data_IF_957794280796
#
_entry.id   IF_957794280796
#
_cell.length_a   1.000
_cell.length_b   1.000
_cell.length_c   1.000
_cell.angle_alpha   90.00
_cell.angle_beta   90.00
_cell.angle_gamma   90.00
#
_symmetry.space_group_name_H-M   'P 1'
#
loop_
_entity.id
_entity.type
_entity.pdbx_description
1 polymer ?
#
# COMPACT_ATOMS: atom_id res chain seq x y z
N UNK A 1 -15.93 21.42 15.37
CA UNK A 1 -15.09 21.40 14.59
C UNK A 1 -15.05 19.81 13.91
N UNK A 2 -15.51 20.19 12.30
CA UNK A 2 -15.41 18.82 11.52
C UNK A 2 -13.95 18.63 11.27
N UNK A 3 -12.97 17.38 11.93
CA UNK A 3 -11.82 17.46 10.76
C UNK A 3 -12.13 16.49 9.26
N UNK A 4 -12.32 17.60 8.36
CA UNK A 4 -12.10 16.71 6.99
C UNK A 4 -11.20 16.34 6.92
N UNK A 5 -10.77 15.17 7.19
CA UNK A 5 -9.84 14.01 6.65
C UNK A 5 -10.08 13.82 5.33
N UNK A 6 -9.01 13.69 4.71
CA UNK A 6 -9.03 13.21 3.15
C UNK A 6 -8.68 11.95 3.12
N UNK A 7 -9.08 10.98 3.32
CA UNK A 7 -8.58 9.68 3.82
C UNK A 7 -9.24 9.22 2.56
N UNK A 8 -7.98 8.78 1.91
CA UNK A 8 -8.44 7.46 1.04
C UNK A 8 -8.90 6.59 1.34
N UNK A 9 -9.83 5.82 0.54
CA UNK A 9 -10.54 4.52 0.73
C UNK A 9 -9.84 3.58 0.59
N UNK A 10 -8.93 2.91 1.03
CA UNK A 10 -7.90 1.69 1.06
C UNK A 10 -9.04 0.30 0.41
N UNK A 11 -8.56 -0.62 -0.68
CA UNK A 11 -8.95 -1.83 -1.25
C UNK A 11 -7.69 -2.17 -1.47
N UNK A 12 -7.82 -3.70 -1.38
CA UNK A 12 -7.42 -5.06 -1.05
C UNK A 12 -7.42 -5.68 -2.15
N UNK A 13 -6.16 -6.30 -2.90
CA UNK A 13 -6.27 -7.48 -3.80
C UNK A 13 -6.42 -8.90 -2.97
N UNK A 14 -6.88 -9.79 -3.72
CA UNK A 14 -7.30 -11.11 -3.15
C UNK A 14 -5.61 -11.74 -2.70
N UNK A 15 -4.82 -11.19 -2.75
CA UNK A 15 -3.57 -11.66 -2.97
C UNK A 15 -2.83 -11.18 -2.13
N UNK A 16 -3.07 -9.43 -1.61
CA UNK A 16 -2.65 -8.96 -0.16
C UNK A 16 -2.94 -9.27 0.65
N UNK A 17 -4.19 -9.58 0.86
CA UNK A 17 -5.05 -10.40 1.93
C UNK A 17 -4.74 -11.87 2.45
N UNK A 18 -4.30 -12.19 1.66
CA UNK A 18 -3.90 -13.51 1.85
C UNK A 18 -2.36 -13.90 2.25
N UNK A 19 -1.43 -13.03 1.93
CA UNK A 19 -0.58 -12.73 2.72
C UNK A 19 -0.14 -12.14 3.60
N UNK A 20 -1.21 -11.26 3.97
CA UNK A 20 -1.86 -10.55 5.47
C UNK A 20 -2.22 -11.63 6.25
N UNK A 21 -2.83 -12.07 5.67
CA UNK A 21 -3.44 -13.18 6.88
C UNK A 21 -1.98 -14.52 7.65
N UNK A 22 -1.41 -14.88 6.25
CA UNK A 22 -0.02 -15.47 6.63
C UNK A 22 0.66 -15.11 7.52
N UNK A 23 0.80 -13.52 7.76
CA UNK A 23 1.83 -12.66 8.38
C UNK A 23 1.58 -13.12 10.11
N UNK A 24 2.82 -13.33 10.65
CA UNK A 24 2.60 -13.16 12.10
C UNK A 24 1.87 -11.21 12.74
N UNK A 25 1.44 -11.78 14.28
CA UNK A 25 1.08 -10.37 13.96
C UNK A 25 1.60 -8.94 14.23
N UNK A 26 2.77 -8.76 15.00
CA UNK A 26 3.84 -7.85 14.44
C UNK A 26 3.89 -7.46 13.25
N UNK A 27 4.34 -8.29 12.14
CA UNK A 27 3.76 -8.02 10.57
C UNK A 27 3.05 -7.40 10.19
N UNK A 28 1.45 -8.24 10.50
CA UNK A 28 0.26 -7.91 10.88
C UNK A 28 -0.14 -5.76 11.21
N UNK A 29 0.61 -5.96 11.84
CA UNK A 29 0.60 -4.49 12.91
C UNK A 29 1.51 -3.39 12.26
N UNK A 30 2.43 -3.70 11.28
CA UNK A 30 2.90 -3.22 10.54
C UNK A 30 2.93 -2.71 9.40
N UNK A 31 2.43 -4.25 8.80
CA UNK A 31 1.44 -3.50 7.74
C UNK A 31 0.48 -2.81 7.73
N UNK A 32 -0.28 -2.56 8.72
CA UNK A 32 -1.84 -2.03 8.98
C UNK A 32 -1.18 -0.53 8.94
N UNK A 33 -0.50 -0.08 10.23
CA UNK A 33 0.38 1.42 9.95
C UNK A 33 0.66 1.87 8.86
N UNK A 34 1.29 0.95 8.10
CA UNK A 34 2.24 1.70 6.41
C UNK A 34 0.59 1.73 5.46
N UNK A 35 -0.16 1.13 5.64
CA UNK A 35 -1.55 1.20 4.91
C UNK A 35 -2.16 2.93 5.07
N UNK A 36 -2.33 2.99 6.53
CA UNK A 36 -2.64 3.99 6.96
C UNK A 36 -1.97 5.26 6.49
N UNK A 37 -0.58 5.48 6.66
CA UNK A 37 0.50 6.14 6.42
C UNK A 37 -0.08 6.71 4.81
N UNK A 38 0.06 5.66 4.47
CA UNK A 38 -0.57 5.28 2.42
C UNK A 38 -1.75 6.20 2.48
N UNK A 39 -3.41 5.57 2.91
CA UNK A 39 -4.06 6.78 2.57
C UNK A 39 -4.21 7.90 3.53
N UNK A 40 -3.00 8.40 4.27
CA UNK A 40 -2.90 9.55 4.51
C UNK A 40 -1.97 10.86 3.40
N UNK A 41 -1.34 10.49 2.75
CA UNK A 41 -0.20 10.67 1.73
C UNK A 41 0.27 9.58 0.99
N UNK A 42 -0.59 9.80 0.00
CA UNK A 42 -0.06 8.01 -1.00
C UNK A 42 1.18 8.30 -2.27
N UNK A 43 1.69 9.72 -2.30
CA UNK A 43 2.23 10.22 -3.43
C UNK A 43 3.65 10.61 -2.91
N UNK A 44 3.74 10.98 -1.40
CA UNK A 44 5.29 11.12 -1.25
C UNK A 44 5.29 11.03 0.37
N UNK A 45 6.86 10.22 0.06
CA UNK A 45 7.17 9.39 1.83
C UNK A 45 8.41 8.95 1.82
N UNK A 46 9.61 9.39 2.57
CA UNK A 46 10.48 8.20 2.77
C UNK A 46 10.73 6.85 1.98
N UNK A 47 9.33 6.13 2.50
CA UNK A 47 9.25 4.91 2.52
C UNK A 47 8.44 4.47 0.72
N UNK A 48 8.02 5.68 -0.08
CA UNK A 48 7.12 5.57 -1.08
C UNK A 48 8.09 6.07 -2.55
N UNK A 49 8.07 4.94 -3.02
CA UNK A 49 8.34 5.46 -4.62
C UNK A 49 7.93 4.76 -5.57
N UNK A 50 7.84 5.78 -6.76
CA UNK A 50 6.87 5.77 -7.79
C UNK A 50 7.59 4.46 -8.72
N UNK A 51 6.75 3.79 -9.22
CA UNK A 51 7.73 2.41 -10.26
C UNK A 51 7.73 3.40 -11.82
N UNK A 52 8.40 2.92 -12.47
CA UNK A 52 8.81 3.85 -13.51
C UNK A 52 7.90 2.71 -14.54
N UNK A 53 7.55 3.06 -15.54
CA UNK A 53 7.12 2.23 -17.07
C UNK A 53 5.89 1.50 -16.59
N UNK A 54 5.18 1.96 -15.57
CA UNK A 54 3.86 1.28 -15.21
C UNK A 54 2.20 2.49 -15.67
N UNK A 55 1.73 2.07 -16.44
CA UNK A 55 0.60 2.61 -16.88
C UNK A 55 -0.75 1.59 -16.61
N UNK A 56 -1.30 2.03 -15.50
CA UNK A 56 -1.67 2.91 -14.60
C UNK A 56 -0.37 2.99 -13.72
N UNK A 57 0.11 4.21 -13.10
CA UNK A 57 0.98 4.48 -12.70
C UNK A 57 0.84 3.82 -11.12
N UNK A 58 1.81 3.08 -10.37
CA UNK A 58 2.19 2.15 -9.70
C UNK A 58 3.10 2.80 -8.57
N UNK A 59 2.87 2.22 -7.88
CA UNK A 59 3.91 2.90 -6.48
C UNK A 59 3.81 1.83 -5.64
N UNK A 60 5.49 2.09 -4.96
CA UNK A 60 5.93 1.01 -3.84
C UNK A 60 5.98 1.72 -2.47
N UNK A 61 5.54 1.22 -1.29
CA UNK A 61 6.00 1.08 -0.40
C UNK A 61 6.76 0.39 0.80
N UNK A 62 8.43 0.90 1.41
CA UNK A 62 8.69 0.06 1.91
C UNK A 62 8.60 -0.26 3.31
N UNK A 63 8.35 -1.11 3.97
CA UNK A 63 7.81 -1.59 5.53
C UNK A 63 9.35 -2.67 6.07
N UNK A 64 10.02 -2.01 6.40
CA UNK A 64 11.52 -2.84 6.23
C UNK A 64 11.65 -4.10 5.05
N UNK A 65 11.30 -5.58 5.12
CA UNK A 65 11.98 -6.19 4.04
C UNK A 65 10.26 -6.76 3.40
N UNK A 66 9.49 -5.90 3.50
CA UNK A 66 8.23 -6.05 3.07
C UNK A 66 7.66 -5.08 2.13
N UNK A 67 7.38 -4.84 0.82
CA UNK A 67 7.09 -4.18 -0.53
C UNK A 67 5.20 -3.91 -0.13
N UNK A 68 4.76 -3.18 -0.23
CA UNK A 68 2.88 -3.02 -0.60
C UNK A 68 3.38 -2.55 -2.46
N UNK A 69 2.86 -2.47 -3.17
CA UNK A 69 2.26 -2.27 -4.16
C UNK A 69 1.14 -1.80 -4.56
N UNK A 70 0.77 -0.73 -4.82
CA UNK A 70 -0.60 0.28 -4.56
C UNK A 70 -0.96 0.50 -5.92
N UNK A 71 -1.96 1.34 -6.36
CA UNK A 71 -2.23 1.88 -7.37
C UNK A 71 -3.45 3.45 -6.33
N UNK A 72 -2.99 4.45 -7.42
CA UNK A 72 -4.00 6.04 -6.97
C UNK A 72 -4.99 6.13 -7.96
N UNK A 73 -6.07 6.24 -7.68
CA UNK A 73 -7.49 5.86 -8.35
C UNK A 73 -7.86 7.23 -7.75
N UNK A 74 -7.25 8.58 -8.59
CA UNK A 74 -7.78 9.87 -8.60
C UNK A 74 -8.96 10.05 -7.90
N UNK A 75 -9.96 9.68 -9.65
CA UNK A 75 -11.07 9.76 -9.57
C UNK A 75 -11.86 9.75 -8.10
N UNK A 76 -11.69 8.71 -7.76
CA UNK A 76 -12.52 7.70 -6.74
C UNK A 76 -12.21 7.96 -5.61
N UNK A 77 -10.87 8.73 -5.27
CA UNK A 77 -10.17 8.92 -4.11
C UNK A 77 -9.69 7.23 -3.53
N UNK A 78 -9.58 6.57 -4.53
CA UNK A 78 -9.12 5.19 -3.83
C UNK A 78 -7.79 4.81 -3.75
N UNK A 79 -7.20 3.79 -3.02
CA UNK A 79 -6.23 3.51 -2.90
C UNK A 79 -6.26 1.67 -3.34
N UNK A 80 -5.78 1.16 -4.28
CA UNK A 80 -5.98 -0.08 -4.49
C UNK A 80 -4.19 -0.84 -4.54
N UNK A 81 -4.04 -1.67 -3.20
CA UNK A 81 -3.06 -2.64 -2.88
C UNK A 81 -3.01 -3.57 -3.83
N UNK A 82 -1.86 -3.43 -5.01
CA UNK A 82 -2.13 -5.06 -5.84
C UNK A 82 -1.23 -6.01 -5.19
N UNK A 83 -0.42 -5.77 -4.33
CA UNK A 83 -0.02 -6.72 -3.59
C UNK A 83 1.12 -6.67 -2.14
N UNK A 84 1.07 -7.40 -1.85
CA UNK A 84 2.05 -7.26 -0.75
C UNK A 84 3.01 -8.28 -0.25
N UNK A 85 4.54 -8.13 0.08
CA UNK A 85 5.20 -9.50 -0.07
C UNK A 85 6.47 -9.14 0.03
N UNK A 86 7.03 -10.17 0.41
CA UNK A 86 9.08 -9.80 1.03
C UNK A 86 9.61 -9.48 -0.53
N UNK A 87 11.01 -9.24 -0.08
CA UNK A 87 11.75 -8.64 -1.31
C UNK A 87 11.92 -10.26 -1.87
N UNK A 88 11.75 -10.07 -3.49
CA UNK A 88 11.63 -11.39 -4.45
C UNK A 88 10.49 -12.06 -4.95
N UNK A 89 9.54 -11.94 -4.14
CA UNK A 89 8.16 -12.50 -4.35
C UNK A 89 7.32 -11.84 -4.71
N UNK A 90 7.37 -10.23 -4.72
CA UNK A 90 6.79 -8.92 -5.49
C UNK A 90 6.51 -8.99 -7.17
N UNK A 91 7.78 -9.98 -7.42
CA UNK A 91 7.90 -9.75 -8.74
C UNK A 91 8.02 -11.37 -9.39
N UNK A 92 7.39 -12.13 -8.94
CA UNK A 92 6.85 -13.55 -10.03
C UNK A 92 5.36 -13.56 -10.14
#
# INVERSE_FOLDING_TARGET
>A
MRTCSKMYKVKLAKEAVKFTEKCNSNTKEKIKEAIEKIAQSPYVGKNIKKLKDKFPPLYRYRVGNIRIIYQIQKGEKIIFIVTIGYRGDVYK
#
